data_IF_462221528096
#
_entry.id   IF_462221528096
#
_cell.length_a   1.000
_cell.length_b   1.000
_cell.length_c   1.000
_cell.angle_alpha   90.00
_cell.angle_beta   90.00
_cell.angle_gamma   90.00
#
_symmetry.space_group_name_H-M   'P 1'
#
loop_
_entity.id
_entity.type
_entity.pdbx_description
1 polymer ?
#
# COMPACT_ATOMS: atom_id res chain seq x y z
N UNK A 1 -36.44 -8.48 -9.09
CA UNK A 1 -34.87 -8.65 -9.27
C UNK A 1 -34.17 -8.28 -8.49
N UNK A 2 -32.89 -8.39 -7.97
CA UNK A 2 -31.77 -7.48 -7.33
C UNK A 2 -30.60 -6.51 -8.48
N UNK A 3 -30.60 -5.65 -8.30
CA UNK A 3 -29.76 -4.92 -8.75
C UNK A 3 -28.53 -5.13 -8.32
N UNK A 4 -27.72 -5.83 -7.96
CA UNK A 4 -26.90 -6.25 -7.19
C UNK A 4 -26.58 -7.52 -7.40
N UNK A 5 -25.62 -8.11 -8.28
CA UNK A 5 -25.34 -9.51 -8.05
C UNK A 5 -24.76 -10.05 -6.51
N UNK A 6 -23.78 -9.36 -5.56
CA UNK A 6 -23.83 -9.51 -4.37
C UNK A 6 -24.85 -10.16 -3.71
N UNK A 7 -25.71 -8.81 -4.02
CA UNK A 7 -26.85 -9.17 -2.66
C UNK A 7 -27.96 -11.20 -3.22
N UNK A 8 -27.43 -11.99 -4.48
CA UNK A 8 -27.97 -12.76 -4.50
C UNK A 8 -27.20 -13.68 -4.18
N UNK A 9 -25.54 -13.53 -4.73
CA UNK A 9 -25.15 -14.68 -4.11
C UNK A 9 -24.70 -14.51 -2.73
N UNK A 10 -25.49 -13.63 -1.63
CA UNK A 10 -25.22 -13.82 -0.09
C UNK A 10 -26.97 -14.23 0.66
N UNK A 11 -28.06 -13.90 -0.40
CA UNK A 11 -29.16 -14.83 -0.29
C UNK A 11 -29.21 -16.18 -0.73
N UNK A 12 -28.44 -16.76 -1.50
CA UNK A 12 -27.86 -18.06 -2.04
C UNK A 12 -27.44 -18.53 -0.50
N UNK A 13 -26.38 -18.18 -0.28
CA UNK A 13 -25.47 -18.35 1.09
C UNK A 13 -26.11 -18.18 2.07
N UNK A 14 -26.93 -17.25 2.59
CA UNK A 14 -27.86 -17.25 3.59
C UNK A 14 -28.76 -18.09 3.65
N UNK A 15 -29.13 -19.17 2.44
CA UNK A 15 -30.33 -19.97 2.47
C UNK A 15 -29.43 -21.44 2.24
N UNK A 16 -28.37 -21.45 2.14
CA UNK A 16 -27.44 -22.98 2.66
C UNK A 16 -27.01 -22.90 3.95
N UNK A 17 -26.49 -21.89 4.29
CA UNK A 17 -26.01 -21.97 5.43
C UNK A 17 -27.53 -22.08 6.81
N UNK A 18 -28.87 -21.86 6.26
CA UNK A 18 -29.27 -22.43 7.57
C UNK A 18 -30.02 -23.57 6.75
N UNK A 19 -29.97 -24.22 6.01
CA UNK A 19 -30.04 -25.83 5.46
C UNK A 19 -28.92 -26.64 6.44
N UNK A 20 -27.65 -26.08 6.41
CA UNK A 20 -26.50 -26.55 6.69
C UNK A 20 -26.48 -26.52 8.76
N UNK A 21 -27.28 -25.68 9.25
CA UNK A 21 -27.13 -25.47 10.92
C UNK A 21 -28.77 -25.86 11.04
N UNK A 22 -29.42 -26.38 10.46
CA UNK A 22 -30.81 -26.92 10.85
C UNK A 22 -31.78 -26.70 11.65
N UNK A 23 -30.90 -25.09 12.20
CA UNK A 23 -31.52 -24.59 13.68
C UNK A 23 -30.50 -24.49 14.44
N UNK A 24 -29.33 -25.31 14.70
CA UNK A 24 -28.08 -25.39 15.94
C UNK A 24 -27.53 -24.21 15.87
N UNK A 25 -27.43 -22.79 14.81
CA UNK A 25 -26.94 -21.55 14.96
C UNK A 25 -28.10 -20.55 14.11
N UNK A 26 -28.18 -19.99 14.44
CA UNK A 26 -28.88 -18.22 13.99
C UNK A 26 -27.91 -18.01 12.76
N UNK A 27 -29.17 -17.66 12.01
CA UNK A 27 -28.14 -16.91 10.54
C UNK A 27 -29.03 -15.68 10.02
N UNK A 28 -28.20 -14.43 10.04
CA UNK A 28 -28.92 -13.41 9.68
C UNK A 28 -28.05 -12.83 8.15
N UNK A 29 -28.93 -12.12 7.76
CA UNK A 29 -28.34 -11.40 6.09
C UNK A 29 -28.15 -10.06 6.17
N UNK A 30 -26.73 -9.43 6.30
CA UNK A 30 -26.66 -7.75 6.32
C UNK A 30 -25.98 -7.77 5.12
N UNK A 31 -26.57 -6.11 4.63
CA UNK A 31 -26.01 -5.37 3.57
C UNK A 31 -27.07 -4.38 3.13
N UNK A 32 -26.41 -3.37 2.08
CA UNK A 32 -26.80 -2.67 1.14
C UNK A 32 -25.73 -2.69 0.15
N UNK A 33 -26.48 -2.56 -1.38
CA UNK A 33 -25.42 -2.27 -2.62
C UNK A 33 -24.88 -3.58 -2.89
N UNK A 34 -23.32 -2.97 -2.79
CA UNK A 34 -22.44 -4.40 -3.17
C UNK A 34 -21.46 -4.23 -1.88
N UNK A 35 -22.04 -4.10 -0.04
CA UNK A 35 -21.93 -4.46 0.61
C UNK A 35 -22.60 -5.47 0.92
N UNK A 36 -23.09 -6.72 1.27
CA UNK A 36 -23.17 -7.96 1.77
C UNK A 36 -22.56 -8.75 2.43
N UNK A 37 -23.31 -9.31 4.00
CA UNK A 37 -22.55 -10.36 4.49
C UNK A 37 -23.47 -11.51 5.28
N UNK A 38 -22.97 -12.46 5.41
CA UNK A 38 -23.65 -13.49 6.15
C UNK A 38 -23.47 -13.62 7.61
N UNK A 39 -24.24 -13.57 8.67
CA UNK A 39 -23.60 -13.64 10.22
C UNK A 39 -24.02 -15.05 10.36
N UNK A 40 -23.13 -15.93 10.81
CA UNK A 40 -23.80 -17.27 11.29
C UNK A 40 -22.84 -16.63 13.10
N UNK A 41 -24.39 -17.48 14.16
CA UNK A 41 -23.70 -17.16 15.80
C UNK A 41 -24.21 -18.25 16.29
N UNK A 42 -23.51 -19.43 16.93
CA UNK A 42 -23.59 -20.52 17.87
C UNK A 42 -23.01 -20.04 19.56
N UNK A 43 -23.95 -19.98 20.09
CA UNK A 43 -23.04 -20.21 21.69
C UNK A 43 -22.48 -18.77 21.59
N UNK A 44 -21.45 -18.51 22.10
CA UNK A 44 -19.97 -17.82 22.24
C UNK A 44 -19.27 -17.68 20.73
N UNK A 45 -19.49 -18.38 20.11
CA UNK A 45 -19.03 -18.30 18.24
C UNK A 45 -19.99 -17.75 17.18
N UNK A 46 -18.88 -16.52 16.10
CA UNK A 46 -19.41 -16.24 15.14
C UNK A 46 -18.48 -16.17 13.85
N UNK A 47 -18.69 -16.24 12.30
CA UNK A 47 -18.85 -16.12 11.59
C UNK A 47 -19.26 -14.83 11.21
N UNK A 48 -18.62 -14.04 10.44
CA UNK A 48 -18.90 -12.86 9.63
C UNK A 48 -18.39 -13.49 8.06
N UNK A 49 -19.54 -13.61 6.81
CA UNK A 49 -19.30 -14.38 5.67
C UNK A 49 -19.24 -12.81 4.96
N UNK A 50 -18.43 -11.85 4.45
CA UNK A 50 -18.52 -10.97 3.76
C UNK A 50 -18.70 -11.47 1.93
N UNK A 51 -19.21 -11.20 1.15
CA UNK A 51 -19.47 -11.83 -0.09
C UNK A 51 -19.52 -10.30 -0.96
N UNK A 52 -18.16 -10.84 -1.83
CA UNK A 52 -18.01 -10.45 -3.29
C UNK A 52 -18.31 -10.78 -4.34
N UNK A 53 -18.10 -9.47 -5.69
CA UNK A 53 -18.93 -10.16 -7.05
C UNK A 53 -17.70 -9.24 -7.89
N UNK A 54 -16.36 -10.21 -8.23
CA UNK A 54 -15.59 -9.64 -9.22
C UNK A 54 -16.39 -9.20 -10.85
N UNK A 55 -15.49 -8.14 -11.40
CA UNK A 55 -16.49 -8.13 -12.74
C UNK A 55 -16.24 -9.34 -13.71
N UNK A 56 -14.93 -10.22 -13.74
CA UNK A 56 -14.72 -11.49 -14.14
C UNK A 56 -15.83 -12.65 -13.86
N UNK A 57 -17.16 -11.96 -13.24
CA UNK A 57 -18.29 -13.00 -12.80
C UNK A 57 -17.85 -14.33 -11.74
N UNK A 58 -16.55 -13.63 -11.24
CA UNK A 58 -16.30 -14.58 -10.26
C UNK A 58 -16.62 -14.43 -8.34
N UNK A 59 -17.09 -15.40 -7.79
CA UNK A 59 -17.73 -14.77 -6.58
C UNK A 59 -16.44 -14.98 -5.35
N UNK A 60 -16.46 -14.04 -4.65
CA UNK A 60 -15.39 -14.37 -3.25
C UNK A 60 -15.72 -14.30 -1.84
N UNK A 61 -15.50 -15.05 -1.08
CA UNK A 61 -16.33 -14.94 0.28
C UNK A 61 -15.14 -14.58 1.55
N UNK A 62 -15.15 -13.88 1.93
CA UNK A 62 -14.17 -13.49 2.99
C UNK A 62 -14.80 -13.61 4.52
N UNK A 63 -14.47 -14.53 5.69
CA UNK A 63 -15.12 -14.94 6.28
C UNK A 63 -13.71 -14.39 7.85
N UNK A 64 -14.71 -14.32 8.65
CA UNK A 64 -14.25 -13.57 9.76
C UNK A 64 -14.85 -14.84 11.35
N UNK A 65 -13.82 -15.49 11.66
CA UNK A 65 -13.88 -16.39 12.43
C UNK A 65 -14.22 -15.84 14.25
N UNK A 66 -14.80 -15.66 14.64
CA UNK A 66 -14.95 -14.42 15.58
C UNK A 66 -15.13 -15.75 17.36
N UNK A 67 -14.39 -15.40 17.95
CA UNK A 67 -14.19 -15.99 19.57
C UNK A 67 -15.56 -15.78 20.39
N UNK A 68 -15.43 -16.43 21.93
CA UNK A 68 -16.30 -15.70 23.22
C UNK A 68 -15.99 -14.38 23.38
N UNK A 69 -16.94 -13.43 23.36
CA UNK A 69 -16.77 -12.09 24.06
C UNK A 69 -16.16 -11.76 22.29
N UNK A 70 -16.36 -12.38 21.24
CA UNK A 70 -16.54 -11.12 19.83
C UNK A 70 -15.33 -11.12 19.60
N UNK A 71 -14.04 -11.56 20.40
CA UNK A 71 -12.49 -11.75 20.35
C UNK A 71 -12.60 -12.05 18.49
N UNK A 72 -11.85 -11.86 17.79
CA UNK A 72 -11.09 -12.33 16.28
C UNK A 72 -9.92 -13.11 16.33
N UNK A 73 -10.25 -14.22 16.26
CA UNK A 73 -9.70 -15.31 16.36
C UNK A 73 -8.36 -15.38 14.49
N UNK A 74 -9.26 -15.76 13.47
CA UNK A 74 -9.10 -15.52 12.28
C UNK A 74 -9.56 -15.04 11.14
N UNK A 75 -9.09 -15.24 9.79
CA UNK A 75 -9.37 -14.96 8.67
C UNK A 75 -9.65 -15.88 8.06
N UNK A 76 -10.27 -15.51 6.70
CA UNK A 76 -10.26 -16.38 5.40
C UNK A 76 -10.58 -15.99 4.56
N UNK A 77 -10.30 -16.27 2.68
CA UNK A 77 -10.63 -15.55 1.62
C UNK A 77 -10.87 -17.10 0.75
N UNK A 78 -11.91 -17.03 0.07
CA UNK A 78 -11.92 -18.11 -1.05
C UNK A 78 -12.95 -18.23 -1.82
N UNK A 79 -13.15 -18.73 -2.84
CA UNK A 79 -14.18 -18.72 -3.96
C UNK A 79 -15.00 -19.60 -4.17
N UNK A 80 -14.74 -20.58 -3.22
CA UNK A 80 -15.82 -21.62 -2.71
C UNK A 80 -16.76 -21.81 -1.96
N UNK A 81 -18.28 -21.54 -2.30
CA UNK A 81 -19.04 -21.31 -1.59
C UNK A 81 -18.98 -22.34 -0.38
N UNK A 82 -19.20 -23.52 -1.29
CA UNK A 82 -19.23 -25.00 -0.41
C UNK A 82 -18.20 -25.16 0.55
N UNK A 83 -16.91 -24.33 0.61
CA UNK A 83 -15.96 -24.64 1.32
C UNK A 83 -15.79 -23.52 2.26
N UNK A 84 -16.76 -22.26 2.18
CA UNK A 84 -16.99 -20.99 3.04
C UNK A 84 -18.05 -21.86 4.25
N UNK A 85 -19.03 -22.59 3.64
CA UNK A 85 -19.90 -23.04 4.10
C UNK A 85 -19.48 -23.98 5.17
N UNK A 86 -18.57 -25.02 4.75
CA UNK A 86 -18.22 -25.94 5.56
C UNK A 86 -17.18 -25.40 6.67
N UNK A 87 -16.02 -24.76 6.54
CA UNK A 87 -15.47 -23.49 7.48
C UNK A 87 -16.50 -22.89 8.50
N UNK A 88 -17.34 -22.37 7.77
CA UNK A 88 -18.43 -21.61 9.34
C UNK A 88 -18.99 -22.52 9.98
N UNK A 89 -19.83 -24.27 9.77
CA UNK A 89 -19.94 -24.80 10.00
C UNK A 89 -19.19 -25.73 11.18
N UNK A 90 -17.71 -26.14 10.68
CA UNK A 90 -17.22 -26.22 12.07
C UNK A 90 -16.70 -25.08 12.92
N UNK A 91 -16.35 -24.30 12.97
CA UNK A 91 -15.83 -23.16 13.68
C UNK A 91 -17.08 -22.97 14.60
N UNK A 92 -18.31 -22.77 13.86
CA UNK A 92 -19.33 -22.59 14.78
C UNK A 92 -19.75 -24.34 15.80
N UNK A 93 -19.18 -25.27 14.87
CA UNK A 93 -19.50 -26.42 15.82
C UNK A 93 -18.09 -26.96 16.56
N UNK A 94 -17.69 -25.86 17.01
CA UNK A 94 -16.55 -25.98 18.38
C UNK A 94 -15.42 -26.63 17.90
N UNK A 95 -14.66 -26.55 16.61
CA UNK A 95 -13.30 -26.86 16.12
C UNK A 95 -12.22 -25.45 16.50
N UNK A 96 -11.28 -26.43 17.32
CA UNK A 96 -9.84 -25.48 17.60
C UNK A 96 -9.68 -24.82 16.50
N UNK A 97 -9.05 -23.66 16.68
CA UNK A 97 -7.98 -22.89 15.40
C UNK A 97 -6.87 -23.85 14.79
N UNK A 98 -6.22 -24.66 15.59
CA UNK A 98 -5.30 -25.90 15.11
C UNK A 98 -5.80 -26.96 14.08
N UNK A 99 -7.41 -27.23 14.32
CA UNK A 99 -8.41 -28.18 13.91
C UNK A 99 -8.55 -27.18 12.29
N UNK A 100 -8.86 -25.95 12.12
CA UNK A 100 -9.54 -25.30 11.48
C UNK A 100 -8.24 -25.36 10.14
N UNK A 101 -6.60 -25.40 11.06
CA UNK A 101 -5.42 -24.61 9.94
C UNK A 101 -5.66 -26.03 9.36
N UNK A 102 -6.07 -27.54 10.07
CA UNK A 102 -5.61 -29.12 9.50
C UNK A 102 -7.02 -29.03 8.16
N UNK A 103 -7.93 -28.31 8.49
CA UNK A 103 -9.08 -29.01 7.46
C UNK A 103 -9.08 -28.14 6.60
N UNK A 104 -8.94 -27.09 6.42
CA UNK A 104 -9.19 -26.01 5.76
C UNK A 104 -7.64 -24.78 5.56
N UNK A 105 -6.86 -25.25 4.68
CA UNK A 105 -5.80 -24.58 4.41
C UNK A 105 -5.90 -23.44 3.88
N UNK A 106 -7.21 -22.67 3.64
CA UNK A 106 -7.22 -21.47 3.09
C UNK A 106 -7.12 -20.41 4.82
N UNK A 107 -7.67 -21.05 5.76
CA UNK A 107 -7.40 -19.93 7.38
C UNK A 107 -6.46 -19.64 7.38
N UNK A 108 -6.07 -18.11 7.42
CA UNK A 108 -5.06 -17.63 7.86
C UNK A 108 -4.31 -17.64 6.78
N UNK A 109 -4.62 -18.14 5.41
CA UNK A 109 -3.27 -18.36 4.74
C UNK A 109 -2.55 -17.56 4.60
N UNK A 110 -2.30 -16.48 3.89
CA UNK A 110 -1.76 -15.18 4.12
C UNK A 110 -0.73 -15.28 5.51
N UNK A 111 -1.53 -15.29 6.49
CA UNK A 111 -0.49 -15.13 7.94
C UNK A 111 0.36 -16.40 7.90
N UNK A 112 0.07 -17.45 7.73
CA UNK A 112 1.09 -19.01 8.16
C UNK A 112 1.77 -18.64 6.70
N UNK A 113 1.87 -18.21 5.71
CA UNK A 113 2.31 -18.02 4.83
C UNK A 113 4.12 -16.93 5.19
N UNK A 114 3.40 -15.52 5.79
CA UNK A 114 4.48 -15.01 5.94
C UNK A 114 4.90 -15.44 7.16
N UNK A 115 4.68 -16.27 8.61
CA UNK A 115 4.93 -16.86 9.34
C UNK A 115 5.91 -17.96 8.97
N UNK A 116 6.10 -18.86 7.78
CA UNK A 116 6.75 -19.66 7.22
C UNK A 116 7.73 -18.98 6.41
N UNK A 117 7.72 -17.85 5.54
CA UNK A 117 9.05 -17.10 5.29
C UNK A 117 9.95 -16.54 6.23
N UNK A 118 9.23 -16.18 7.48
CA UNK A 118 9.66 -15.38 8.42
C UNK A 118 10.88 -16.30 9.18
N UNK A 119 10.31 -17.47 9.27
CA UNK A 119 10.74 -18.34 10.25
C UNK A 119 11.67 -19.05 9.47
N UNK A 120 11.75 -19.14 8.06
CA UNK A 120 12.88 -19.66 6.90
C UNK A 120 13.94 -18.89 6.66
N UNK A 121 13.79 -17.41 6.58
CA UNK A 121 14.43 -16.15 6.79
C UNK A 121 15.46 -16.26 7.94
N UNK A 122 14.79 -15.97 9.34
CA UNK A 122 15.69 -16.35 10.19
C UNK A 122 15.86 -17.04 10.78
N UNK A 123 16.04 -18.45 9.99
CA UNK A 123 16.70 -19.68 10.07
C UNK A 123 18.07 -19.35 9.99
N UNK A 124 18.65 -18.59 8.80
CA UNK A 124 19.90 -18.20 8.27
C UNK A 124 21.02 -17.77 9.33
N UNK A 125 21.84 -18.15 9.06
CA UNK A 125 23.01 -17.86 10.00
C UNK A 125 23.25 -16.08 10.25
N UNK A 126 23.39 -16.01 11.43
CA UNK A 126 23.56 -14.34 11.97
C UNK A 126 22.23 -13.28 12.23
N UNK A 127 21.23 -13.98 11.22
CA UNK A 127 19.54 -12.95 10.76
C UNK A 127 19.13 -12.55 12.32
N UNK A 128 19.01 -14.38 12.79
CA UNK A 128 17.62 -14.15 14.14
C UNK A 128 18.39 -13.12 15.69
N UNK A 129 19.79 -13.51 15.70
CA UNK A 129 20.19 -11.99 16.57
C UNK A 129 20.38 -11.00 16.64
N UNK A 130 20.20 -10.22 14.88
CA UNK A 130 21.03 -9.21 14.23
C UNK A 130 19.36 -8.06 14.03
N UNK A 131 18.75 -9.01 13.93
CA UNK A 131 17.04 -8.26 13.35
C UNK A 131 15.89 -8.50 14.12
N UNK A 132 15.02 -7.48 14.29
CA UNK A 132 13.88 -7.72 14.22
C UNK A 132 13.00 -8.03 13.25
N UNK A 133 11.85 -9.14 13.58
CA UNK A 133 10.75 -8.92 12.65
C UNK A 133 9.35 -8.55 13.25
N UNK A 134 8.15 -8.50 12.61
CA UNK A 134 7.21 -7.97 12.45
C UNK A 134 6.00 -8.65 11.35
N UNK A 135 5.34 -8.97 11.63
CA UNK A 135 3.71 -9.09 10.85
C UNK A 135 3.07 -8.44 11.31
N UNK A 136 2.72 -7.45 10.35
CA UNK A 136 1.88 -6.59 10.44
C UNK A 136 0.40 -7.03 9.39
N UNK A 137 -0.75 -6.01 9.95
CA UNK A 137 -2.31 -6.07 9.24
C UNK A 137 -2.61 -5.10 9.05
N UNK A 138 -2.41 -4.89 7.68
CA UNK A 138 -3.13 -3.80 7.30
C UNK A 138 -4.54 -3.57 7.26
N UNK A 139 -4.88 -4.52 6.90
CA UNK A 139 -6.89 -4.36 6.43
C UNK A 139 -7.04 -5.51 6.59
N UNK A 140 -8.25 -6.69 7.15
CA UNK A 140 -8.85 -7.84 6.72
C UNK A 140 -7.58 -8.82 7.15
N UNK A 141 -7.75 -10.01 5.49
CA UNK A 141 -6.41 -10.90 5.55
C UNK A 141 -5.40 -10.35 4.54
N UNK A 142 -5.36 -8.82 4.52
CA UNK A 142 -3.69 -8.21 3.90
C UNK A 142 -2.77 -7.87 5.14
N UNK A 143 -1.67 -9.19 4.77
CA UNK A 143 -0.95 -8.92 5.47
C UNK A 143 0.71 -8.49 4.95
N UNK A 144 1.98 -8.14 5.32
CA UNK A 144 3.09 -7.54 5.39
C UNK A 144 4.03 -8.13 6.46
N UNK A 145 5.08 -8.34 6.04
CA UNK A 145 6.35 -9.14 6.78
C UNK A 145 7.69 -8.24 6.74
N UNK A 146 7.97 -7.54 7.85
CA UNK A 146 8.87 -6.17 7.67
C UNK A 146 10.05 -7.09 8.27
N UNK A 147 11.20 -6.72 8.36
CA UNK A 147 12.31 -7.10 8.65
C UNK A 147 13.10 -5.85 8.82
N UNK A 148 13.38 -6.11 10.24
CA UNK A 148 14.15 -3.97 10.71
C UNK A 148 15.40 -3.92 11.09
N UNK A 149 16.14 -3.22 10.36
CA UNK A 149 17.49 -2.83 11.57
C UNK A 149 17.78 -1.41 11.21
N UNK A 150 17.40 -0.58 12.03
CA UNK A 150 17.53 1.35 11.53
C UNK A 150 18.60 1.72 11.33
N UNK A 151 18.79 2.18 10.13
CA UNK A 151 17.83 3.05 9.18
C UNK A 151 17.49 2.18 8.00
N UNK A 152 17.58 0.93 7.98
CA UNK A 152 17.46 0.18 6.61
C UNK A 152 16.08 -0.83 7.31
N UNK A 153 15.45 -1.45 6.04
CA UNK A 153 14.31 -2.25 6.31
C UNK A 153 13.78 -3.02 5.15
N UNK A 154 13.22 -4.26 5.54
CA UNK A 154 13.06 -4.92 4.13
C UNK A 154 11.31 -5.83 4.37
N UNK A 155 10.38 -4.90 3.43
CA UNK A 155 9.04 -5.07 3.60
C UNK A 155 8.94 -6.42 2.35
N UNK A 156 8.22 -7.47 3.09
CA UNK A 156 8.02 -8.41 1.86
C UNK A 156 6.24 -8.43 1.96
N UNK A 157 5.44 -8.19 0.48
CA UNK A 157 3.87 -8.11 0.60
C UNK A 157 3.57 -9.65 -0.44
N UNK A 158 2.65 -9.61 -0.89
CA UNK A 158 1.98 -10.35 -1.81
C UNK A 158 1.75 -9.80 -3.30
N UNK A 159 2.50 -9.65 -4.45
CA UNK A 159 2.15 -8.59 -5.48
C UNK A 159 0.70 -8.78 -5.91
N UNK A 160 0.77 -7.60 -6.62
CA UNK A 160 -0.94 -7.04 -7.29
C UNK A 160 -1.54 -8.45 -7.50
N UNK A 161 -0.37 -9.00 -8.29
CA UNK A 161 -1.02 -10.10 -9.14
C UNK A 161 -0.75 -11.56 -8.40
N UNK A 162 -0.68 -11.86 -6.87
CA UNK A 162 -0.24 -12.82 -6.73
C UNK A 162 0.76 -13.89 -7.10
N UNK A 163 1.13 -12.97 -8.31
CA UNK A 163 2.36 -14.36 -8.83
C UNK A 163 3.87 -14.45 -8.07
N UNK A 164 3.98 -13.50 -7.49
CA UNK A 164 5.15 -14.29 -6.37
C UNK A 164 5.13 -13.08 -4.80
N UNK A 165 6.34 -12.97 -4.30
CA UNK A 165 6.39 -12.10 -3.33
C UNK A 165 6.94 -10.92 -3.82
N UNK A 166 7.03 -9.69 -3.28
CA UNK A 166 7.49 -8.43 -3.72
C UNK A 166 8.39 -8.06 -2.42
N UNK A 167 9.16 -8.44 -2.07
CA UNK A 167 10.51 -7.87 -0.96
C UNK A 167 10.89 -6.28 -1.68
N UNK A 168 10.51 -4.86 -0.57
CA UNK A 168 10.61 -3.85 -0.88
C UNK A 168 11.97 -3.44 0.12
N UNK A 169 12.89 -2.71 -0.23
CA UNK A 169 14.34 -2.43 0.38
C UNK A 169 14.34 -0.86 0.87
N UNK A 170 14.13 -0.70 2.16
CA UNK A 170 14.22 0.71 2.42
C UNK A 170 15.21 1.38 3.39
N UNK A 171 15.41 2.60 3.15
CA UNK A 171 16.51 3.01 3.73
C UNK A 171 15.70 4.33 4.01
N UNK A 172 15.96 4.63 5.56
CA UNK A 172 14.94 5.79 6.11
C UNK A 172 13.88 5.80 5.46
N UNK A 173 13.29 4.88 5.34
CA UNK A 173 11.40 4.62 5.45
C UNK A 173 11.22 5.48 3.58
N UNK A 174 12.56 5.23 2.80
CA UNK A 174 12.30 5.57 1.63
C UNK A 174 12.37 3.91 0.60
N UNK A 175 11.74 3.60 0.05
CA UNK A 175 11.84 2.46 -0.58
C UNK A 175 13.00 2.63 -2.18
N UNK A 176 13.90 2.49 -2.31
CA UNK A 176 15.18 2.36 -2.41
C UNK A 176 15.15 1.36 -3.77
N UNK A 177 14.76 0.65 -3.94
CA UNK A 177 14.71 -0.78 -4.84
C UNK A 177 13.13 -1.63 -4.52
N UNK A 178 12.75 -2.53 -5.51
CA UNK A 178 12.18 -3.78 -4.92
C UNK A 178 12.46 -4.81 -5.76
N UNK A 179 11.95 -6.39 -5.40
CA UNK A 179 12.51 -7.33 -6.33
C UNK A 179 11.57 -8.27 -5.52
N UNK A 180 10.87 -9.15 -7.15
CA UNK A 180 9.85 -10.26 -7.08
C UNK A 180 10.72 -11.46 -6.54
N UNK A 181 10.59 -12.04 -5.78
CA UNK A 181 11.15 -13.28 -5.07
C UNK A 181 10.35 -14.22 -5.21
N UNK A 182 11.04 -16.00 -5.78
CA UNK A 182 10.20 -17.08 -5.69
C UNK A 182 11.18 -17.98 -4.86
N UNK A 183 12.63 -17.63 -4.63
CA UNK A 183 13.54 -18.35 -3.54
C UNK A 183 13.52 -17.79 -2.30
N UNK A 184 13.52 -18.43 -1.30
CA UNK A 184 13.44 -17.88 0.11
C UNK A 184 14.83 -17.97 0.70
N UNK A 185 15.73 -18.36 -0.02
CA UNK A 185 16.98 -18.43 0.54
C UNK A 185 17.94 -17.11 -0.16
N UNK A 186 17.21 -16.52 -1.65
CA UNK A 186 17.46 -15.40 -1.98
C UNK A 186 17.21 -14.06 -1.16
N UNK A 187 15.97 -14.30 -0.74
CA UNK A 187 15.48 -13.55 0.11
C UNK A 187 16.07 -13.25 1.31
N UNK A 188 16.65 -14.26 2.27
CA UNK A 188 17.22 -14.46 3.35
C UNK A 188 18.41 -13.88 3.10
N UNK A 189 19.35 -14.05 2.08
CA UNK A 189 21.00 -13.02 1.59
C UNK A 189 20.71 -12.11 1.12
N UNK A 190 19.79 -11.15 0.24
CA UNK A 190 19.33 -10.38 0.48
C UNK A 190 18.93 -9.36 1.49
N UNK A 191 18.48 -10.23 2.64
CA UNK A 191 18.09 -9.51 3.72
C UNK A 191 19.81 -9.19 4.79
N UNK A 192 20.14 -10.31 4.39
CA UNK A 192 21.37 -10.37 5.46
C UNK A 192 22.21 -8.97 4.82
N UNK A 193 22.48 -9.27 3.41
CA UNK A 193 23.58 -8.32 2.97
C UNK A 193 22.85 -6.77 3.26
N UNK A 194 21.45 -6.51 2.86
CA UNK A 194 21.28 -5.51 3.24
C UNK A 194 21.19 -4.83 4.99
N UNK A 195 20.64 -5.73 5.67
CA UNK A 195 20.07 -5.35 7.13
C UNK A 195 21.52 -5.14 7.66
N UNK A 196 21.68 -6.52 7.48
CA UNK A 196 22.67 -6.95 8.61
C UNK A 196 24.13 -6.69 8.47
N UNK A 197 24.57 -6.54 7.12
CA UNK A 197 26.22 -6.27 6.37
C UNK A 197 26.06 -4.81 5.86
N UNK A 198 24.89 -4.03 5.84
CA UNK A 198 24.85 -2.86 5.72
C UNK A 198 25.63 -2.72 4.07
N UNK A 199 25.60 -3.47 3.32
CA UNK A 199 26.08 -3.33 2.13
C UNK A 199 25.81 -2.40 1.18
N UNK A 200 26.42 -1.45 0.46
CA UNK A 200 25.83 -0.25 -0.31
C UNK A 200 25.11 -0.92 -1.63
N UNK A 201 24.35 -0.32 -2.02
CA UNK A 201 23.72 -0.26 -3.36
C UNK A 201 24.29 -0.55 -4.55
N UNK A 202 26.15 0.51 -4.55
CA UNK A 202 26.70 0.22 -5.84
C UNK A 202 27.15 -1.28 -5.45
N UNK A 203 27.61 -1.90 -4.64
CA UNK A 203 28.13 -3.16 -4.59
C UNK A 203 27.65 -4.65 -4.29
N UNK A 204 25.61 -4.28 -3.70
CA UNK A 204 24.84 -5.18 -4.18
C UNK A 204 24.50 -5.02 -5.84
N UNK A 205 24.56 -3.67 -6.62
CA UNK A 205 24.73 -4.37 -8.13
C UNK A 205 25.75 -5.22 -8.83
N UNK A 206 26.83 -5.45 -8.30
CA UNK A 206 28.32 -5.86 -8.33
C UNK A 206 27.34 -7.49 -8.22
N UNK A 207 27.23 -7.58 -6.77
CA UNK A 207 27.11 -9.10 -6.78
C UNK A 207 25.62 -10.18 -7.03
N UNK A 208 24.58 -8.64 -7.43
CA UNK A 208 23.78 -9.69 -7.93
C UNK A 208 22.92 -8.05 -8.97
N UNK A 209 23.34 -8.57 -10.26
CA UNK A 209 23.11 -7.40 -11.67
C UNK A 209 21.90 -8.00 -12.12
N UNK A 210 21.21 -9.05 -11.45
CA UNK A 210 20.00 -8.77 -11.69
C UNK A 210 18.88 -7.81 -10.90
N UNK A 211 19.64 -7.62 -10.04
CA UNK A 211 18.71 -6.56 -9.29
C UNK A 211 18.47 -4.86 -10.00
N UNK A 212 17.39 -4.43 -10.11
CA UNK A 212 17.05 -3.18 -10.71
C UNK A 212 17.26 -2.07 -9.35
N UNK A 213 18.28 -1.44 -9.33
CA UNK A 213 18.72 -0.26 -8.45
C UNK A 213 18.49 0.72 -8.80
N UNK A 214 17.88 1.73 -8.30
CA UNK A 214 17.66 2.93 -9.40
C UNK A 214 18.74 4.06 -8.90
N UNK A 215 18.79 5.42 -9.62
CA UNK A 215 19.23 6.29 -9.39
C UNK A 215 19.26 7.04 -7.88
N UNK A 216 17.67 6.60 -6.96
CA UNK A 216 17.43 7.29 -5.78
C UNK A 216 18.63 6.80 -4.66
N UNK A 217 18.48 4.86 -5.10
CA UNK A 217 19.39 4.55 -4.01
C UNK A 217 21.15 5.12 -3.98
N UNK A 218 21.63 5.51 -5.34
CA UNK A 218 22.82 6.42 -5.00
C UNK A 218 23.30 7.57 -4.44
N UNK A 219 21.93 8.49 -4.46
CA UNK A 219 22.25 9.29 -3.69
C UNK A 219 22.23 9.25 -2.34
N UNK A 220 21.02 8.46 -2.08
CA UNK A 220 21.70 7.66 -0.53
C UNK A 220 22.78 7.42 -0.32
N UNK A 221 23.65 6.72 -0.99
CA UNK A 221 24.37 6.07 -1.00
C UNK A 221 26.18 7.50 -0.51
N UNK A 222 25.92 8.32 -1.73
CA UNK A 222 26.26 9.56 -1.83
C UNK A 222 26.47 10.79 -0.68
N UNK A 223 25.03 9.85 0.44
CA UNK A 223 24.97 11.38 1.76
C UNK A 223 24.04 12.26 1.10
N UNK A 224 22.99 12.29 0.02
CA UNK A 224 22.52 13.42 -0.47
C UNK A 224 20.87 12.86 -0.34
N UNK A 225 20.19 12.03 0.55
CA UNK A 225 19.06 11.31 0.28
C UNK A 225 17.96 12.41 -0.34
N UNK A 226 17.90 13.78 0.73
CA UNK A 226 16.67 14.83 0.19
C UNK A 226 16.63 14.85 -1.35
N UNK A 227 18.10 15.62 -1.64
CA UNK A 227 18.15 15.99 -3.09
C UNK A 227 17.73 14.97 -3.80
N UNK A 228 17.72 13.76 -3.74
CA UNK A 228 17.89 12.19 -4.43
C UNK A 228 16.27 12.42 -4.64
N UNK A 229 15.91 12.33 -3.59
CA UNK A 229 14.50 12.09 -2.85
C UNK A 229 13.21 13.13 -4.11
N UNK A 230 13.69 14.68 -3.85
CA UNK A 230 12.97 15.89 -5.05
C UNK A 230 13.12 14.97 -6.40
N UNK A 231 14.43 14.97 -6.72
CA UNK A 231 14.78 14.88 -8.39
C UNK A 231 13.86 13.74 -8.39
N UNK A 232 13.79 12.54 -8.06
CA UNK A 232 13.03 11.48 -8.08
C UNK A 232 10.99 11.36 -7.85
N UNK A 233 11.04 12.58 -7.10
CA UNK A 233 9.42 12.95 -7.17
C UNK A 233 9.52 14.17 -8.58
N UNK A 234 10.17 14.97 -9.08
CA UNK A 234 9.99 15.62 -10.01
C UNK A 234 9.93 14.81 -11.78
N UNK A 235 10.68 13.48 -11.56
CA UNK A 235 11.45 12.47 -12.27
C UNK A 235 9.02 11.71 -12.60
N UNK A 236 8.81 11.59 -11.25
CA UNK A 236 7.38 10.92 -11.45
C UNK A 236 5.99 11.47 -11.66
N UNK A 237 6.26 12.87 -11.31
CA UNK A 237 5.53 14.09 -12.04
C UNK A 237 6.02 14.25 -13.54
N UNK A 238 6.71 14.29 -14.19
CA UNK A 238 7.05 14.33 -15.43
C UNK A 238 6.63 12.79 -16.39
N UNK A 239 6.84 11.67 -15.81
CA UNK A 239 5.79 11.15 -16.26
C UNK A 239 4.41 10.64 -16.24
N UNK A 240 4.14 11.21 -15.05
CA UNK A 240 2.55 11.41 -15.03
C UNK A 240 2.18 13.00 -15.56
N UNK A 241 2.53 13.58 -15.95
CA UNK A 241 1.75 14.71 -17.02
C UNK A 241 2.26 14.18 -18.58
N UNK A 242 3.08 13.79 -18.61
CA UNK A 242 3.83 13.24 -19.78
C UNK A 242 2.99 12.20 -20.66
N UNK A 243 2.27 11.32 -19.88
CA UNK A 243 0.88 10.90 -20.62
C UNK A 243 0.04 11.66 -20.82
N UNK A 244 -0.67 11.35 -22.02
CA UNK A 244 -1.49 11.95 -22.73
C UNK A 244 -2.66 12.49 -21.88
N UNK A 245 -2.82 13.08 -21.15
CA UNK A 245 -3.64 14.43 -20.39
C UNK A 245 -3.72 15.63 -20.48
N UNK A 246 -3.48 15.43 -21.95
CA UNK A 246 -3.39 16.96 -23.02
C UNK A 246 -5.03 17.56 -22.97
N UNK A 247 -5.98 17.20 -22.11
CA UNK A 247 -7.35 17.43 -22.00
C UNK A 247 -7.40 18.94 -21.33
N UNK A 248 -6.39 18.85 -20.16
CA UNK A 248 -6.07 20.04 -18.57
C UNK A 248 -5.67 21.36 -19.64
N UNK A 249 -4.73 21.09 -19.83
CA UNK A 249 -3.89 22.76 -20.81
C UNK A 249 -2.68 22.10 -21.36
N UNK A 250 -2.01 22.78 -22.83
CA UNK A 250 -1.31 22.21 -23.50
C UNK A 250 -0.09 22.59 -23.00
N UNK A 251 0.07 23.88 -22.19
CA UNK A 251 1.49 24.36 -21.66
C UNK A 251 1.82 23.45 -20.36
N UNK A 252 1.47 23.00 -19.52
CA UNK A 252 1.58 22.60 -18.43
C UNK A 252 3.40 21.46 -18.66
N UNK A 253 3.45 20.78 -19.50
CA UNK A 253 4.76 19.93 -19.23
C UNK A 253 5.89 21.23 -19.75
N UNK A 254 5.41 21.94 -20.42
CA UNK A 254 6.79 23.36 -20.90
C UNK A 254 6.63 23.86 -19.34
N UNK A 255 5.51 24.49 -18.75
CA UNK A 255 5.76 25.10 -17.75
C UNK A 255 6.23 24.07 -16.16
N UNK A 256 6.19 22.86 -16.26
CA UNK A 256 7.26 22.11 -14.96
C UNK A 256 8.34 21.83 -15.74
N UNK A 257 8.61 21.61 -17.06
CA UNK A 257 10.19 21.46 -17.33
C UNK A 257 10.96 23.09 -17.17
N UNK A 258 9.87 24.10 -16.86
CA UNK A 258 10.46 25.12 -16.92
C UNK A 258 11.01 25.69 -15.80
N UNK A 259 10.27 25.03 -14.74
CA UNK A 259 10.70 24.54 -13.28
C UNK A 259 11.62 24.52 -12.89
N UNK A 260 12.01 23.19 -13.65
CA UNK A 260 13.27 22.15 -13.18
C UNK A 260 14.42 22.74 -14.12
N UNK A 261 14.38 23.51 -14.73
CA UNK A 261 15.43 24.15 -15.84
C UNK A 261 15.95 25.53 -14.86
N UNK A 262 15.38 25.80 -14.12
CA UNK A 262 15.60 26.90 -12.94
C UNK A 262 16.16 26.20 -11.49
N UNK A 263 16.56 25.42 -11.38
CA UNK A 263 16.78 24.19 -10.05
C UNK A 263 15.38 24.07 -8.87
N UNK A 264 14.68 24.25 -9.41
CA UNK A 264 13.07 24.21 -8.26
C UNK A 264 13.41 22.43 -7.85
N UNK A 265 14.19 21.36 -8.86
CA UNK A 265 14.10 20.10 -8.42
C UNK A 265 15.03 19.73 -7.49
N UNK A 266 15.97 20.18 -7.19
CA UNK A 266 16.70 20.44 -6.25
C UNK A 266 16.83 20.46 -4.84
N UNK A 267 15.51 21.59 -4.72
CA UNK A 267 15.02 22.29 -2.94
C UNK A 267 13.59 22.03 -2.70
N UNK A 268 12.89 21.71 -4.18
CA UNK A 268 11.06 21.15 -3.85
C UNK A 268 10.81 19.66 -4.48
N UNK A 269 10.06 19.39 -3.31
CA UNK A 269 9.46 17.56 -3.66
C UNK A 269 8.04 18.25 -4.48
N UNK A 270 8.12 17.96 -5.74
CA UNK A 270 7.15 17.25 -6.66
C UNK A 270 6.55 16.57 -6.29
N UNK A 271 4.47 16.75 -6.38
CA UNK A 271 3.28 16.30 -6.11
C UNK A 271 2.72 16.50 -6.80
N UNK A 272 1.06 15.85 -6.61
CA UNK A 272 0.46 15.77 -7.63
C UNK A 272 -1.30 15.76 -6.42
N UNK A 273 -2.29 16.44 -6.80
CA UNK A 273 -3.24 15.89 -6.37
C UNK A 273 -4.64 16.14 -6.75
N UNK A 274 -5.10 14.85 -7.99
CA UNK A 274 -6.38 15.09 -8.59
C UNK A 274 -5.36 15.80 -10.43
N UNK A 275 -5.73 16.87 -10.57
CA UNK A 275 -4.65 17.47 -11.83
C UNK A 275 -4.07 18.63 -11.12
N UNK A 276 -4.04 18.61 -10.17
CA UNK A 276 -2.96 19.98 -9.43
C UNK A 276 -2.08 19.50 -9.37
N UNK A 277 -0.73 20.65 -9.79
CA UNK A 277 0.89 20.21 -10.05
C UNK A 277 1.03 20.76 -8.35
N UNK A 278 1.91 20.42 -7.20
CA UNK A 278 2.09 20.78 -6.13
C UNK A 278 3.57 20.94 -5.43
N UNK A 279 4.01 21.57 -5.40
CA UNK A 279 5.30 21.61 -4.65
C UNK A 279 5.29 21.77 -3.15
N UNK A 280 6.25 20.90 -2.71
CA UNK A 280 6.14 21.20 -1.38
C UNK A 280 8.09 21.12 -0.68
N UNK A 281 7.83 21.56 0.87
CA UNK A 281 8.88 21.20 1.42
C UNK A 281 8.75 19.83 2.54
N UNK A 282 8.03 19.15 1.78
CA UNK A 282 7.78 17.65 2.61
C UNK A 282 9.13 17.03 2.40
N UNK A 283 9.61 16.22 3.51
CA UNK A 283 10.19 15.28 2.91
C UNK A 283 9.64 14.41 2.21
N UNK A 284 9.09 13.85 2.70
CA UNK A 284 8.28 12.22 2.56
C UNK A 284 6.90 12.65 1.57
N UNK A 285 6.07 11.88 0.93
CA UNK A 285 5.03 12.02 0.22
C UNK A 285 3.86 11.98 1.06
N UNK A 286 2.66 12.30 0.70
CA UNK A 286 1.69 13.09 1.45
C UNK A 286 1.91 14.46 2.04
N UNK A 287 0.98 15.73 2.24
CA UNK A 287 1.08 16.64 2.95
C UNK A 287 0.29 16.61 4.17
N UNK A 288 1.09 17.09 5.26
CA UNK A 288 0.60 17.14 6.47
C UNK A 288 -0.38 18.25 6.55
N UNK A 289 -1.87 18.43 7.44
CA UNK A 289 -2.40 19.52 7.60
C UNK A 289 -1.05 21.22 7.96
N UNK A 290 0.07 20.80 8.30
CA UNK A 290 0.39 22.33 8.61
C UNK A 290 2.01 22.10 7.54
N UNK A 291 1.86 21.43 6.46
CA UNK A 291 2.87 21.37 5.61
C UNK A 291 3.34 22.69 4.61
N UNK A 292 3.87 23.55 4.21
CA UNK A 292 3.87 24.36 3.58
C UNK A 292 4.13 23.69 2.12
N UNK A 293 3.05 24.54 1.08
CA UNK A 293 3.00 23.91 -0.24
C UNK A 293 2.44 25.13 -0.91
N UNK A 294 3.06 25.25 -2.23
CA UNK A 294 2.53 26.05 -3.30
C UNK A 294 1.45 24.97 -4.25
N UNK A 295 0.24 25.10 -4.58
CA UNK A 295 -0.34 24.62 -5.52
C UNK A 295 -0.91 24.85 -6.76
N UNK A 296 -0.22 24.60 -7.72
CA UNK A 296 -0.52 25.03 -8.92
C UNK A 296 -1.66 24.15 -10.22
N UNK A 297 -2.63 24.61 -10.17
CA UNK A 297 -3.67 24.45 -11.04
C UNK A 297 -4.03 25.32 -11.96
N UNK A 298 -3.92 24.20 -12.94
CA UNK A 298 -3.71 24.76 -14.72
C UNK A 298 -5.45 24.50 -15.13
N UNK A 299 -6.05 25.93 -15.26
CA UNK A 299 -7.31 26.22 -16.00
C UNK A 299 -7.52 26.65 -17.37
N UNK A 300 -8.19 26.35 -17.83
CA UNK A 300 -9.12 27.50 -19.09
C UNK A 300 -8.96 28.81 -18.96
N UNK A 301 -8.83 29.32 -17.73
CA UNK A 301 -8.85 31.30 -17.92
C UNK A 301 -6.98 31.50 -17.38
N UNK A 302 -6.12 30.28 -17.38
CA UNK A 302 -4.44 30.13 -16.95
C UNK A 302 -4.24 29.50 -15.81
N UNK A 303 -3.72 30.57 -14.70
CA UNK A 303 -2.56 29.15 -13.75
C UNK A 303 -3.39 30.09 -12.41
N UNK A 304 -4.26 28.80 -11.43
CA UNK A 304 -4.21 29.36 -10.24
C UNK A 304 -3.35 29.39 -9.54
N UNK A 305 -2.76 30.04 -8.36
CA UNK A 305 -1.79 29.76 -7.51
C UNK A 305 -2.38 29.75 -5.94
N UNK A 306 -2.22 28.52 -5.38
CA UNK A 306 -2.30 28.57 -3.88
C UNK A 306 -1.24 28.52 -3.02
N UNK A 307 -1.31 29.36 -2.02
CA UNK A 307 -0.16 29.15 -1.02
C UNK A 307 -0.39 29.17 0.31
N UNK A 308 0.47 28.02 0.89
CA UNK A 308 0.22 27.80 2.13
C UNK A 308 1.67 27.60 2.80
N UNK A 309 1.68 28.71 4.17
CA UNK A 309 2.87 28.36 4.75
C UNK A 309 2.95 28.18 5.86
N UNK A 310 2.33 27.24 6.19
CA UNK A 310 2.31 26.58 7.69
C UNK A 310 1.87 26.93 8.44
N UNK A 311 1.56 28.21 8.72
CA UNK A 311 0.39 28.99 9.35
C UNK A 311 -0.96 29.17 9.72
N UNK A 312 -1.16 28.44 8.76
CA UNK A 312 -2.45 28.21 8.17
C UNK A 312 -3.30 29.21 8.10
N UNK A 313 -2.47 30.22 7.22
CA UNK A 313 -2.68 31.49 6.40
C UNK A 313 -2.67 31.12 4.77
N UNK A 314 -3.61 30.77 4.16
CA UNK A 314 -3.64 30.33 2.41
C UNK A 314 -3.89 31.80 1.56
N UNK A 315 -2.82 31.80 0.88
CA UNK A 315 -2.88 32.86 -0.23
C UNK A 315 -3.61 32.22 -1.40
N UNK A 316 -4.50 33.25 -2.65
CA UNK A 316 -4.91 32.85 -3.91
C UNK A 316 -4.32 33.91 -4.85
N UNK A 317 -3.98 33.73 -6.10
CA UNK A 317 -3.73 34.85 -7.08
C UNK A 317 -4.34 33.78 -8.13
N UNK A 318 -4.64 34.72 -9.12
CA UNK A 318 -4.60 33.67 -10.58
C UNK A 318 -3.58 34.48 -11.33
N UNK A 319 -3.11 33.82 -12.40
CA UNK A 319 -2.26 34.30 -13.68
C UNK A 319 -3.48 34.34 -14.82
N UNK A 320 -3.29 35.14 -15.73
CA UNK A 320 -4.19 34.86 -17.08
C UNK A 320 -3.51 33.86 -18.05
N UNK A 321 -2.03 33.72 -17.96
CA UNK A 321 -0.95 32.98 -18.42
C UNK A 321 -0.80 31.46 -18.10
N UNK A 322 -0.59 30.44 -18.49
CA UNK A 322 0.15 29.00 -17.93
C UNK A 322 1.75 29.41 -18.46
N UNK A 323 2.51 30.11 -17.48
CA UNK A 323 4.11 30.59 -17.87
C UNK A 323 4.74 30.64 -16.42
N UNK A 324 5.81 30.55 -16.33
CA UNK A 324 7.16 30.63 -15.14
C UNK A 324 6.75 32.29 -15.16
N UNK A 325 6.18 33.22 -14.23
CA UNK A 325 6.49 34.38 -13.78
C UNK A 325 6.91 34.62 -13.04
N UNK A 326 7.09 35.97 -12.91
CA UNK A 326 7.82 36.45 -11.51
C UNK A 326 7.11 36.31 -9.99
N UNK A 327 6.06 36.79 -10.39
CA UNK A 327 4.80 35.54 -9.64
C UNK A 327 5.08 34.26 -8.94
N UNK A 328 4.76 33.47 -9.55
CA UNK A 328 5.72 32.16 -9.42
C UNK A 328 7.15 32.04 -8.62
N UNK A 329 7.60 32.01 -9.42
CA UNK A 329 8.89 32.37 -8.39
C UNK A 329 9.04 33.05 -7.46
N UNK A 330 8.74 33.74 -7.32
CA UNK A 330 8.54 34.89 -6.05
C UNK A 330 7.52 33.73 -4.88
N UNK A 331 6.97 33.14 -5.24
CA UNK A 331 6.11 32.17 -4.67
C UNK A 331 6.93 30.85 -4.02
N UNK A 332 7.72 30.41 -4.77
CA UNK A 332 8.42 29.23 -4.83
C UNK A 332 10.00 29.49 -4.24
N UNK A 333 9.89 30.93 -4.24
CA UNK A 333 11.37 31.25 -3.92
C UNK A 333 11.06 31.24 -2.15
N UNK A 334 9.98 31.61 -1.72
CA UNK A 334 9.48 31.95 -0.05
C UNK A 334 9.01 30.59 0.47
N UNK A 335 8.60 29.61 -0.51
CA UNK A 335 8.82 28.35 -0.02
C UNK A 335 9.78 27.74 0.07
N UNK A 336 10.80 27.88 -0.43
CA UNK A 336 12.28 27.17 -0.53
C UNK A 336 13.08 27.80 0.94
N UNK A 337 12.70 28.94 1.39
CA UNK A 337 13.15 29.10 2.79
C UNK A 337 12.66 28.47 3.70
N UNK A 338 11.31 27.87 3.91
CA UNK A 338 10.95 27.17 4.67
C UNK A 338 11.87 26.19 5.01
N UNK A 339 11.93 25.51 6.48
CA UNK A 339 12.54 24.40 6.43
C UNK A 339 12.00 23.06 6.01
N UNK A 340 12.76 21.70 5.61
CA UNK A 340 12.50 21.18 5.30
C UNK A 340 11.77 20.33 6.38
N UNK A 341 10.80 20.14 6.42
CA UNK A 341 9.44 19.34 7.19
C UNK A 341 9.38 17.57 7.26
#
# INVERSE_FOLDING_TARGET
MSRYPEEQLARRLFEALQRQTKGSATVQLEGRGVHWACVVTCKDREVVIHVFHYPQGEAEYLLYFNGPDGVHCADARIRSENDAIAASGAWIGGDSIERMYTSFPFVDESKRTFQHIEQQVMSHEGLRDSLSSHLNVESGDFYDLRFDRHPRACRVEHGYSRQGLEAHFDWDDCMLFQVVISDLDVLALLVKRWLVEQVMPSELRKEFPWLEIGSLADAYEQGNPIEGEFLASWDAIEAFFGHDWNFLHPNRRQFIQALRVRGYDRCLRAGQSMTTFILSRSRRHGLQAQSAYVALMFGAEGLAIEEHTGTGRVTRSTLPDVSVTTEVEAALDRLVQIPIG
#
